data_IF_984176235272
#
_entry.id   IF_984176235272
#
_cell.length_a   1.000
_cell.length_b   1.000
_cell.length_c   1.000
_cell.angle_alpha   90.00
_cell.angle_beta   90.00
_cell.angle_gamma   90.00
#
_symmetry.space_group_name_H-M   'P 1'
#
loop_
_entity.id
_entity.type
_entity.pdbx_description
1 polymer ?
#
# COMPACT_ATOMS: atom_id res chain seq x y z
N UNK A 1 17.92 7.64 -29.14
CA UNK A 1 18.23 7.12 -27.68
C UNK A 1 17.99 6.18 -27.72
N UNK A 2 18.95 4.98 -27.26
CA UNK A 2 18.41 3.53 -27.19
C UNK A 2 17.57 3.64 -25.90
N UNK A 3 16.25 3.06 -26.23
CA UNK A 3 15.04 2.99 -24.70
C UNK A 3 16.14 2.04 -24.34
N UNK A 4 16.94 2.12 -23.14
CA UNK A 4 17.58 0.50 -22.54
C UNK A 4 15.93 0.59 -21.55
N UNK A 5 15.66 -0.76 -21.64
CA UNK A 5 14.77 -1.60 -20.85
C UNK A 5 14.54 -1.70 -19.34
N UNK A 6 14.01 -1.34 -18.46
CA UNK A 6 13.59 -1.06 -17.72
C UNK A 6 14.09 -1.98 -16.84
N UNK A 7 15.15 -2.50 -15.63
CA UNK A 7 15.66 -3.64 -15.13
C UNK A 7 15.40 -4.60 -14.62
N UNK A 8 14.10 -4.07 -13.95
CA UNK A 8 13.35 -5.40 -13.41
C UNK A 8 12.23 -5.67 -14.23
N UNK A 9 11.69 -6.86 -13.84
CA UNK A 9 10.67 -7.49 -14.55
C UNK A 9 9.78 -8.46 -13.30
N UNK A 10 8.26 -8.99 -13.61
CA UNK A 10 7.54 -9.90 -12.49
C UNK A 10 7.29 -11.02 -13.64
N UNK A 11 7.64 -11.94 -12.71
CA UNK A 11 7.70 -13.46 -13.30
C UNK A 11 6.31 -13.99 -12.59
N UNK A 12 5.48 -14.13 -12.65
CA UNK A 12 3.96 -15.04 -12.00
C UNK A 12 4.76 -16.45 -11.89
N UNK A 13 4.47 -16.75 -9.86
CA UNK A 13 4.69 -18.00 -9.41
C UNK A 13 3.18 -18.75 -9.71
N UNK A 14 2.16 -17.97 -8.80
CA UNK A 14 1.24 -18.71 -8.92
C UNK A 14 0.27 -17.69 -7.81
N UNK A 15 -1.15 -18.59 -7.39
CA UNK A 15 -1.98 -18.30 -6.31
C UNK A 15 -1.32 -18.63 -5.30
N UNK A 16 -1.31 -18.26 -4.01
CA UNK A 16 -1.11 -18.50 -2.89
C UNK A 16 -2.10 -18.48 -1.64
N UNK A 17 -3.64 -17.90 -1.61
CA UNK A 17 -3.65 -17.73 -0.63
C UNK A 17 -5.66 -17.55 -1.63
N UNK A 18 -6.64 -18.53 -1.48
CA UNK A 18 -7.75 -18.52 -1.57
C UNK A 18 -8.65 -18.14 -0.70
N UNK A 19 -9.73 -17.65 -0.65
CA UNK A 19 -10.85 -17.56 0.48
C UNK A 19 -11.24 -19.45 0.69
N UNK A 20 -11.29 -19.33 2.13
CA UNK A 20 -12.02 -20.95 2.24
C UNK A 20 -13.64 -21.26 2.57
N UNK A 21 -14.31 -21.72 1.51
CA UNK A 21 -15.67 -21.40 1.69
C UNK A 21 -16.72 -21.14 2.74
N UNK A 22 -15.85 -21.84 3.89
CA UNK A 22 -16.53 -21.89 5.70
C UNK A 22 -16.15 -21.04 5.93
N UNK A 23 -15.71 -19.77 5.84
CA UNK A 23 -14.90 -18.87 6.86
C UNK A 23 -15.47 -17.45 6.27
N UNK A 24 -16.46 -17.23 7.30
CA UNK A 24 -17.30 -16.17 7.28
C UNK A 24 -16.43 -14.62 7.19
N UNK A 25 -14.97 -14.83 7.72
CA UNK A 25 -14.41 -14.02 7.78
C UNK A 25 -13.79 -13.42 6.67
N UNK A 26 -13.95 -14.80 5.11
CA UNK A 26 -13.35 -14.51 4.06
C UNK A 26 -14.43 -14.60 3.06
N UNK A 27 -15.79 -14.52 3.51
CA UNK A 27 -16.77 -14.37 2.97
C UNK A 27 -17.04 -13.58 1.46
N UNK A 28 -16.33 -12.33 1.31
CA UNK A 28 -15.87 -11.71 0.38
C UNK A 28 -14.59 -11.92 -0.28
N UNK A 29 -13.83 -12.52 0.42
CA UNK A 29 -12.66 -12.63 -0.68
C UNK A 29 -10.90 -12.45 0.61
N UNK A 30 -9.69 -12.92 0.33
CA UNK A 30 -8.61 -12.55 0.62
C UNK A 30 -7.90 -11.68 -0.34
N UNK A 31 -7.51 -10.53 0.37
CA UNK A 31 -6.80 -9.58 -0.41
C UNK A 31 -5.44 -8.88 0.22
N UNK A 32 -4.57 -8.00 -0.74
CA UNK A 32 -4.04 -7.03 -0.71
C UNK A 32 -2.98 -7.34 0.74
N UNK A 33 -2.54 -8.64 0.84
CA UNK A 33 -1.71 -8.92 1.77
C UNK A 33 -0.48 -8.05 2.66
N UNK A 34 0.15 -7.79 3.39
CA UNK A 34 1.55 -6.84 4.22
C UNK A 34 2.43 -8.46 4.33
N UNK A 35 3.55 -8.30 4.56
CA UNK A 35 4.27 -9.67 5.53
C UNK A 35 5.07 -9.25 6.59
N UNK A 36 5.50 -9.89 7.22
CA UNK A 36 6.23 -9.97 8.23
C UNK A 36 6.90 -11.02 8.61
N UNK A 37 8.27 -10.66 9.23
CA UNK A 37 9.60 -11.70 9.45
C UNK A 37 9.17 -11.82 11.00
N UNK A 38 9.32 -12.68 11.87
CA UNK A 38 9.53 -13.46 12.83
C UNK A 38 10.97 -13.27 13.76
N UNK A 39 11.04 -13.32 15.11
CA UNK A 39 12.40 -13.20 15.33
C UNK A 39 13.37 -14.64 14.73
N UNK A 40 12.58 -15.69 15.12
CA UNK A 40 13.08 -17.24 13.92
C UNK A 40 13.32 -17.22 12.66
N UNK A 41 12.56 -15.98 11.94
CA UNK A 41 12.81 -15.93 10.63
C UNK A 41 11.79 -16.80 9.59
N UNK A 42 10.97 -17.00 10.37
CA UNK A 42 9.55 -17.42 9.80
C UNK A 42 8.87 -16.25 9.10
N UNK A 43 8.18 -16.21 8.19
CA UNK A 43 7.53 -15.31 6.97
C UNK A 43 5.86 -15.81 7.13
N UNK A 44 5.40 -14.32 7.72
CA UNK A 44 3.83 -14.70 7.67
C UNK A 44 3.31 -13.72 6.89
N UNK A 45 2.12 -13.86 6.10
CA UNK A 45 1.12 -13.26 5.32
C UNK A 45 0.27 -12.10 7.01
N UNK A 46 -0.05 -11.21 6.29
CA UNK A 46 -1.08 -10.33 7.08
C UNK A 46 -2.37 -9.48 5.59
N UNK A 47 -2.88 -11.13 5.08
CA UNK A 47 -4.00 -10.70 4.55
C UNK A 47 -5.13 -9.81 4.70
N UNK A 48 -5.43 -9.18 3.92
CA UNK A 48 -7.25 -8.41 4.40
C UNK A 48 -8.23 -9.60 4.28
N UNK A 49 -8.66 -9.81 5.31
CA UNK A 49 -10.01 -10.45 5.05
C UNK A 49 -10.85 -10.08 4.92
N UNK A 50 -11.82 -10.43 4.15
CA UNK A 50 -13.05 -9.49 3.75
C UNK A 50 -14.30 -10.57 4.22
N UNK A 51 -15.35 -10.04 5.32
CA UNK A 51 -16.27 -10.64 5.51
C UNK A 51 -17.27 -10.08 5.00
N UNK A 52 -18.86 -10.21 4.92
CA UNK A 52 -19.74 -9.93 4.56
C UNK A 52 -20.22 -8.62 4.76
N UNK A 53 -20.50 -7.72 3.33
CA UNK A 53 -21.30 -6.27 3.51
C UNK A 53 -19.82 -5.30 3.50
N UNK A 54 -18.55 -6.35 3.21
CA UNK A 54 -17.07 -5.51 2.98
C UNK A 54 -16.63 -4.71 4.04
N UNK A 55 -16.60 -5.94 5.58
CA UNK A 55 -15.95 -5.55 6.47
C UNK A 55 -14.78 -5.89 6.60
N UNK A 56 -13.80 -5.50 6.74
CA UNK A 56 -12.23 -5.89 6.85
C UNK A 56 -11.52 -6.09 8.35
N UNK A 57 -10.60 -7.27 8.08
CA UNK A 57 -9.49 -7.15 9.20
C UNK A 57 -8.49 -7.57 8.38
N UNK A 58 -7.55 -7.41 9.19
CA UNK A 58 -6.15 -7.83 9.16
C UNK A 58 -5.72 -9.41 9.86
N UNK A 59 -5.36 -10.54 8.58
CA UNK A 59 -5.60 -12.09 9.27
C UNK A 59 -3.72 -12.31 9.83
N UNK A 60 -3.52 -13.57 10.08
CA UNK A 60 -2.20 -13.78 10.28
C UNK A 60 -2.00 -14.95 9.09
N UNK A 61 -1.98 -15.58 8.78
CA UNK A 61 -0.80 -16.73 8.30
C UNK A 61 0.62 -17.08 8.04
N UNK A 62 1.11 -18.00 8.16
CA UNK A 62 2.59 -18.57 8.19
C UNK A 62 2.84 -18.75 6.47
N UNK A 63 3.64 -18.10 5.81
CA UNK A 63 3.90 -18.80 4.60
C UNK A 63 4.91 -20.22 4.32
N UNK A 64 4.37 -21.00 3.64
CA UNK A 64 4.82 -22.07 3.07
C UNK A 64 5.90 -21.98 2.21
N UNK A 65 6.98 -22.50 2.10
CA UNK A 65 8.31 -22.37 1.41
C UNK A 65 8.51 -23.68 1.20
N UNK A 66 8.38 -24.23 -0.39
CA UNK A 66 9.22 -25.44 -1.15
C UNK A 66 10.25 -25.04 -1.87
N UNK A 67 11.39 -25.80 -1.93
CA UNK A 67 12.12 -24.67 -2.69
C UNK A 67 12.36 -24.05 -3.27
N UNK A 68 12.37 -22.56 -2.21
CA UNK A 68 12.57 -21.46 -1.88
C UNK A 68 11.67 -20.49 -2.34
N UNK A 69 10.80 -20.84 -3.17
CA UNK A 69 9.18 -20.66 -3.18
C UNK A 69 8.32 -20.60 -2.54
N UNK A 70 7.33 -19.38 -2.18
CA UNK A 70 6.51 -19.28 -1.76
C UNK A 70 5.14 -20.40 -2.20
N UNK A 71 4.72 -21.38 -1.38
CA UNK A 71 3.74 -22.31 -2.01
C UNK A 71 2.57 -22.53 -1.39
N UNK A 72 2.30 -22.00 -0.22
CA UNK A 72 0.98 -22.15 0.30
C UNK A 72 1.00 -21.38 1.90
N UNK A 73 0.25 -21.41 2.63
CA UNK A 73 0.02 -20.45 3.96
C UNK A 73 -0.92 -21.53 5.02
N UNK A 74 -0.79 -21.48 6.09
CA UNK A 74 -1.21 -22.14 7.05
C UNK A 74 -1.82 -20.97 8.00
N UNK A 75 -3.09 -20.55 8.05
CA UNK A 75 -3.98 -19.54 8.84
C UNK A 75 -4.02 -19.78 10.08
N UNK A 76 -3.37 -18.58 10.76
CA UNK A 76 -3.04 -18.46 12.47
C UNK A 76 -4.32 -17.49 12.88
N UNK A 77 -5.24 -17.08 12.37
CA UNK A 77 -6.58 -16.06 13.08
C UNK A 77 -6.48 -14.58 12.45
N UNK A 78 -6.98 -13.81 13.36
CA UNK A 78 -6.74 -12.38 13.07
C UNK A 78 -5.91 -11.29 14.03
N UNK A 79 -4.83 -10.25 13.88
CA UNK A 79 -4.31 -9.90 14.11
C UNK A 79 -4.64 -7.94 14.34
N UNK A 80 -5.66 -7.97 13.14
CA UNK A 80 -6.02 -6.33 13.50
C UNK A 80 -7.46 -6.26 13.55
N UNK A 81 -8.61 -6.22 14.57
CA UNK A 81 -10.19 -6.37 13.94
C UNK A 81 -10.70 -4.88 14.38
N UNK A 82 -11.82 -4.40 13.41
CA UNK A 82 -12.13 -3.03 13.59
C UNK A 82 -12.77 -2.94 15.30
N UNK A 83 -11.78 -2.42 15.87
CA UNK A 83 -12.48 -1.66 17.42
C UNK A 83 -12.28 -0.72 18.06
N UNK A 84 -11.91 0.11 16.97
CA UNK A 84 -12.16 1.65 17.35
C UNK A 84 -13.21 2.43 16.17
N UNK A 85 -13.73 3.44 16.60
CA UNK A 85 -14.62 3.85 15.90
C UNK A 85 -14.10 4.57 14.46
N UNK A 86 -13.49 5.28 14.22
CA UNK A 86 -13.13 5.52 13.37
C UNK A 86 -12.36 4.04 12.42
N UNK A 87 -12.97 2.45 12.56
CA UNK A 87 -12.45 1.39 11.64
C UNK A 87 -13.80 0.68 11.75
N UNK A 88 -15.24 1.60 12.46
CA UNK A 88 -16.54 0.26 12.20
C UNK A 88 -17.34 1.23 11.99
N UNK A 89 -17.90 -0.08 10.88
CA UNK A 89 -19.37 0.98 9.93
C UNK A 89 -20.34 -0.59 9.79
N UNK A 90 -21.26 -0.38 9.57
CA UNK A 90 -21.78 -2.00 9.16
C UNK A 90 -21.52 -2.16 7.85
N UNK A 91 -21.72 -1.35 6.86
CA UNK A 91 -21.19 -1.89 5.42
C UNK A 91 -19.76 -0.98 5.29
N UNK A 92 -18.51 -1.71 4.20
CA UNK A 92 -17.31 -1.00 3.32
C UNK A 92 -16.75 -0.24 4.61
N UNK A 93 -16.36 -1.12 5.95
CA UNK A 93 -15.57 -0.36 7.03
C UNK A 93 -15.05 -1.65 7.19
N UNK A 94 -13.76 -0.90 8.44
CA UNK A 94 -12.79 -1.98 8.90
C UNK A 94 -11.47 -1.85 8.77
N UNK A 95 -10.43 -2.29 8.91
CA UNK A 95 -8.78 -2.76 9.07
C UNK A 95 -8.52 -3.50 7.29
N UNK A 96 -8.43 -2.21 6.34
CA UNK A 96 -7.84 -2.60 5.54
C UNK A 96 -6.22 -2.07 4.47
N UNK A 97 -5.87 -3.18 3.43
CA UNK A 97 -4.87 -3.23 2.56
C UNK A 97 -3.71 -2.39 3.41
N UNK A 98 -3.15 -3.25 4.51
CA UNK A 98 -1.57 -3.67 5.32
C UNK A 98 -0.63 -3.28 4.46
N UNK A 99 0.31 -2.60 4.89
CA UNK A 99 1.46 -2.18 4.89
C UNK A 99 2.65 -2.26 5.83
N UNK A 100 3.68 -3.12 5.78
CA UNK A 100 4.36 -3.28 6.79
C UNK A 100 5.75 -2.75 6.39
N UNK A 101 6.35 -2.26 6.93
CA UNK A 101 7.98 -2.06 7.04
C UNK A 101 8.47 -2.63 8.20
N UNK A 102 9.93 -3.22 8.27
CA UNK A 102 10.60 -3.36 9.92
C UNK A 102 11.48 -2.32 9.81
N UNK A 103 11.54 -1.31 10.84
CA UNK A 103 12.66 -0.66 10.87
C UNK A 103 13.67 -0.83 11.60
N UNK A 104 14.68 -1.24 11.09
CA UNK A 104 15.80 -1.17 12.13
C UNK A 104 16.22 -0.27 13.32
N UNK A 105 16.21 1.24 12.83
CA UNK A 105 16.20 1.70 13.99
C UNK A 105 15.79 1.76 15.27
N UNK A 106 14.56 1.57 14.41
CA UNK A 106 13.29 1.29 16.17
C UNK A 106 13.38 -0.47 16.55
N UNK A 107 13.76 -1.18 16.30
CA UNK A 107 13.38 -2.30 16.01
C UNK A 107 12.03 -2.99 16.09
N UNK A 108 11.29 -2.23 15.14
CA UNK A 108 9.71 -2.24 15.04
C UNK A 108 9.28 -3.11 13.74
N UNK A 109 8.33 -3.41 13.61
CA UNK A 109 7.55 -3.36 12.29
C UNK A 109 6.45 -2.63 12.86
N UNK A 110 6.60 -1.68 11.63
CA UNK A 110 5.49 -0.42 11.43
C UNK A 110 4.64 -0.66 10.20
N UNK A 111 3.29 -0.95 10.61
CA UNK A 111 2.31 -1.38 9.54
C UNK A 111 1.36 0.22 9.17
N UNK A 112 1.00 0.72 7.94
CA UNK A 112 0.20 1.67 7.52
C UNK A 112 -0.62 0.84 7.23
N UNK A 113 -2.19 1.00 7.73
CA UNK A 113 -3.37 0.44 7.56
C UNK A 113 -4.43 1.60 6.71
N UNK A 114 -5.49 1.19 5.89
CA UNK A 114 -6.69 2.08 6.00
C UNK A 114 -7.69 1.67 6.94
N UNK A 115 -7.69 2.85 7.55
CA UNK A 115 -9.44 2.71 8.68
C UNK A 115 -10.46 3.54 7.81
N UNK A 116 -11.51 2.29 7.78
CA UNK A 116 -12.51 3.09 7.07
C UNK A 116 -13.45 2.85 7.91
N UNK A 117 -14.12 4.07 8.43
CA UNK A 117 -15.15 3.88 9.58
C UNK A 117 -16.10 4.93 8.51
N UNK A 118 -16.72 5.99 9.86
CA UNK A 118 -18.18 6.57 9.37
C UNK A 118 -17.41 7.93 8.55
N UNK A 119 -15.85 8.33 8.19
CA UNK A 119 -15.90 9.37 7.78
C UNK A 119 -14.72 9.05 6.29
N UNK A 120 -15.53 7.63 5.79
CA UNK A 120 -14.54 7.36 4.88
C UNK A 120 -13.14 7.29 5.14
N UNK A 121 -11.95 6.04 4.29
CA UNK A 121 -10.81 5.87 4.49
C UNK A 121 -10.05 7.01 4.91
N UNK A 122 -9.32 6.92 5.99
CA UNK A 122 -7.98 7.28 6.69
C UNK A 122 -6.95 6.51 6.97
N UNK A 123 -5.39 6.97 6.45
CA UNK A 123 -4.36 5.76 6.61
C UNK A 123 -4.21 6.11 8.42
N UNK A 124 -3.84 4.93 8.62
CA UNK A 124 -3.71 5.28 10.42
C UNK A 124 -2.27 4.46 10.67
N UNK A 125 -1.90 4.16 11.90
CA UNK A 125 -0.67 3.73 11.71
C UNK A 125 -0.91 2.77 12.97
N UNK A 126 0.03 1.24 12.82
CA UNK A 126 0.13 0.22 14.47
C UNK A 126 1.50 0.31 14.27
N UNK A 127 2.33 -0.39 15.57
CA UNK A 127 3.44 -1.06 15.68
C UNK A 127 3.95 -1.79 16.16
N UNK A 128 4.60 -2.88 15.76
CA UNK A 128 4.58 -4.53 16.75
C UNK A 128 5.93 -4.85 16.85
N UNK A 129 7.00 -5.56 18.11
CA UNK A 129 7.86 -6.23 18.22
C UNK A 129 7.80 -7.48 17.57
N UNK A 130 6.78 -8.20 17.44
CA UNK A 130 6.35 -9.36 16.56
C UNK A 130 5.32 -9.34 15.67
N UNK A 131 4.84 -10.30 15.14
CA UNK A 131 3.88 -10.75 13.92
C UNK A 131 2.42 -10.90 14.35
N UNK A 132 2.51 -10.73 16.02
CA UNK A 132 0.94 -11.12 16.13
C UNK A 132 0.53 -10.07 17.00
N UNK A 133 1.07 -8.84 18.11
CA UNK A 133 0.13 -7.86 18.90
C UNK A 133 0.49 -6.66 18.21
N UNK A 134 -0.01 -5.78 17.66
CA UNK A 134 0.19 -5.38 17.19
C UNK A 134 -0.38 -3.77 17.60
N UNK A 135 0.58 -2.85 18.25
CA UNK A 135 -0.33 -1.48 18.97
C UNK A 135 -0.51 -0.35 17.94
N UNK A 136 -1.76 0.21 18.23
CA UNK A 136 -2.56 0.91 17.17
C UNK A 136 -1.71 2.52 18.01
N UNK A 137 -1.20 3.45 16.67
CA UNK A 137 -0.81 4.85 17.29
C UNK A 137 -2.15 5.78 16.77
N UNK A 138 -3.11 5.14 15.89
CA UNK A 138 -4.19 6.11 15.76
C UNK A 138 -4.15 7.27 14.14
N UNK A 139 -5.35 7.64 13.69
CA UNK A 139 -5.11 8.17 12.62
C UNK A 139 -4.09 8.80 12.39
N UNK A 140 -3.78 8.87 10.80
CA UNK A 140 -2.20 10.22 10.75
C UNK A 140 -2.99 11.12 10.53
N UNK A 141 -2.19 12.48 11.10
CA UNK A 141 -2.37 13.72 11.10
C UNK A 141 -1.54 14.19 9.85
N UNK A 142 -2.13 15.43 9.22
CA UNK A 142 -1.37 15.73 8.37
C UNK A 142 -0.75 17.33 8.92
N UNK A 143 0.34 17.66 9.24
CA UNK A 143 0.63 18.95 9.47
C UNK A 143 0.23 20.24 8.14
N UNK A 144 -0.08 21.19 8.81
CA UNK A 144 -0.38 22.01 7.53
C UNK A 144 0.35 22.89 7.15
N UNK A 145 0.87 22.66 5.74
CA UNK A 145 2.12 22.93 4.65
C UNK A 145 1.50 24.23 3.91
N UNK A 146 1.96 25.87 4.03
CA UNK A 146 1.09 26.64 2.80
C UNK A 146 2.12 26.54 1.68
N UNK A 147 3.31 25.73 1.75
CA UNK A 147 3.79 25.63 0.26
C UNK A 147 2.81 24.72 -0.69
N UNK A 148 2.88 23.30 -0.16
CA UNK A 148 1.83 22.34 -0.42
C UNK A 148 0.65 22.89 -1.34
N UNK A 149 0.15 23.86 -0.74
CA UNK A 149 -1.21 24.27 -1.37
C UNK A 149 -2.56 23.36 -1.22
N UNK A 150 -2.56 22.88 -0.40
CA UNK A 150 -3.31 21.62 0.06
C UNK A 150 -3.21 21.23 1.15
N UNK A 151 -3.98 21.31 2.15
CA UNK A 151 -4.75 20.78 3.31
C UNK A 151 -4.70 19.28 3.45
N UNK A 152 -4.11 18.54 3.39
CA UNK A 152 -4.06 16.97 3.64
C UNK A 152 -4.77 16.41 4.36
N UNK A 153 -5.27 17.22 5.57
CA UNK A 153 -5.78 16.70 6.50
C UNK A 153 -7.44 16.39 6.22
N UNK A 154 -8.11 17.14 5.51
CA UNK A 154 -9.14 17.24 4.64
C UNK A 154 -9.72 16.06 3.59
N UNK A 155 -8.86 15.40 3.12
CA UNK A 155 -8.99 14.22 2.29
C UNK A 155 -8.60 13.26 2.79
N UNK A 156 -9.41 12.01 2.08
CA UNK A 156 -9.00 10.49 2.67
C UNK A 156 -7.76 10.27 1.43
N UNK A 157 -6.77 9.45 1.97
CA UNK A 157 -5.26 8.76 2.20
C UNK A 157 -5.22 7.64 2.22
N UNK A 158 -5.07 6.83 1.28
CA UNK A 158 -4.22 5.48 1.71
C UNK A 158 -2.94 5.41 0.95
N UNK A 159 -2.89 3.89 0.43
CA UNK A 159 -1.53 3.63 -0.12
C UNK A 159 -0.19 4.24 0.90
N UNK A 160 -0.17 4.08 1.84
CA UNK A 160 0.92 4.52 2.40
C UNK A 160 1.52 3.77 2.96
N UNK A 161 2.98 3.54 2.85
CA UNK A 161 3.86 2.80 3.14
C UNK A 161 5.48 3.39 3.36
N UNK A 162 6.30 3.44 4.93
CA UNK A 162 7.49 3.39 5.45
C UNK A 162 8.60 3.29 4.31
N UNK A 163 9.66 3.86 4.08
CA UNK A 163 10.81 3.46 3.96
C UNK A 163 11.34 2.61 5.23
N UNK A 164 12.21 1.56 5.09
CA UNK A 164 12.98 0.74 5.99
C UNK A 164 14.00 1.73 6.90
N UNK A 165 14.47 2.52 6.19
CA UNK A 165 15.68 3.26 6.68
C UNK A 165 15.66 5.17 6.70
N UNK A 166 16.04 5.93 7.47
CA UNK A 166 15.69 7.18 7.40
C UNK A 166 16.44 8.22 6.39
N UNK A 167 15.70 8.97 5.75
CA UNK A 167 16.60 10.13 4.68
C UNK A 167 16.36 11.56 5.33
N UNK A 168 17.24 11.82 4.61
CA UNK A 168 17.21 13.78 4.86
C UNK A 168 16.26 14.22 4.02
N UNK A 169 15.46 14.92 4.86
CA UNK A 169 13.90 15.15 4.27
C UNK A 169 14.49 16.82 3.48
N UNK A 170 13.70 17.59 2.73
CA UNK A 170 14.02 18.48 2.01
C UNK A 170 14.89 19.58 3.13
N UNK A 171 14.51 19.73 4.18
CA UNK A 171 15.23 20.68 5.09
C UNK A 171 16.68 20.11 5.70
N UNK A 172 17.05 18.97 5.23
CA UNK A 172 18.25 18.29 5.57
C UNK A 172 17.58 17.61 7.36
N UNK A 173 16.56 17.56 7.42
CA UNK A 173 16.37 16.56 9.35
C UNK A 173 16.47 15.27 8.49
N UNK A 174 17.02 14.70 9.45
CA UNK A 174 17.04 13.23 9.68
C UNK A 174 15.35 12.88 9.93
N UNK A 175 14.56 12.12 8.79
CA UNK A 175 13.43 11.52 9.03
C UNK A 175 13.07 10.02 8.33
N UNK A 176 12.09 9.73 9.27
CA UNK A 176 11.71 8.65 8.45
C UNK A 176 10.48 9.54 7.18
N UNK A 177 10.58 8.30 6.05
CA UNK A 177 9.63 8.82 5.14
C UNK A 177 8.51 7.77 4.69
N UNK A 178 7.71 8.85 4.39
CA UNK A 178 6.39 7.64 4.35
C UNK A 178 5.43 8.31 2.70
N UNK A 179 5.66 6.83 1.66
CA UNK A 179 4.98 7.41 0.49
C UNK A 179 3.37 7.39 0.72
N UNK A 180 2.62 7.85 0.14
CA UNK A 180 1.04 7.84 -0.02
C UNK A 180 0.45 8.54 -1.14
N UNK A 181 -1.19 8.11 -0.67
CA UNK A 181 -1.82 8.55 -1.84
C UNK A 181 -3.12 9.20 -1.32
N UNK A 182 -3.19 10.77 -1.26
CA UNK A 182 -4.26 11.63 -1.50
C UNK A 182 -5.35 11.23 -2.11
N UNK A 183 -6.76 11.40 -2.08
CA UNK A 183 -7.64 11.24 -2.84
C UNK A 183 -8.70 12.52 -2.60
N UNK A 184 -9.01 13.00 -3.57
CA UNK A 184 -10.02 14.12 -3.89
C UNK A 184 -11.28 14.21 -3.82
N UNK A 185 -11.87 13.09 -4.02
CA UNK A 185 -13.33 12.22 -3.70
C UNK A 185 -13.35 12.34 -2.52
N UNK A 186 -14.48 13.13 -1.83
CA UNK A 186 -14.74 13.25 -0.78
C UNK A 186 -16.52 12.99 -0.65
N UNK A 187 -16.75 11.90 0.21
CA UNK A 187 -18.28 11.32 0.14
C UNK A 187 -18.88 11.84 1.02
N UNK A 188 -18.32 12.86 2.09
CA UNK A 188 -19.45 13.42 2.98
C UNK A 188 -19.66 15.34 2.16
N UNK A 189 -19.81 15.58 1.55
CA UNK A 189 -19.99 17.14 1.49
C UNK A 189 -21.48 17.70 1.80
N UNK A 190 -21.46 19.11 1.46
CA UNK A 190 -22.51 20.02 2.12
C UNK A 190 -23.57 19.18 0.82
N UNK A 191 -25.10 19.48 1.26
CA UNK A 191 -25.60 19.04 -0.14
C UNK A 191 -25.73 20.43 -1.00
N UNK A 192 -25.75 20.23 -2.09
CA UNK A 192 -25.90 21.11 -3.31
C UNK A 192 -24.26 21.49 -3.72
N UNK A 193 -23.27 20.73 -2.91
CA UNK A 193 -22.03 21.06 -3.60
C UNK A 193 -21.31 19.81 -4.22
N UNK A 194 -20.11 19.80 -4.96
CA UNK A 194 -19.17 18.82 -5.20
C UNK A 194 -18.28 18.54 -4.96
N UNK A 195 -17.65 17.65 -5.03
CA UNK A 195 -16.56 17.08 -4.37
C UNK A 195 -15.39 17.80 -5.58
N UNK A 196 -14.24 17.98 -5.37
CA UNK A 196 -13.58 19.45 -6.24
C UNK A 196 -12.18 18.99 -5.61
N UNK A 197 -10.86 18.57 -6.63
CA UNK A 197 -9.42 18.80 -6.43
C UNK A 197 -8.84 19.97 -5.83
N UNK A 198 -8.03 20.06 -4.96
CA UNK A 198 -7.25 21.08 -4.34
C UNK A 198 -7.14 22.11 -5.89
N UNK A 199 -7.59 23.55 -5.71
CA UNK A 199 -6.90 24.36 -6.45
C UNK A 199 -5.08 24.45 -6.73
N UNK A 200 -4.57 24.44 -7.64
CA UNK A 200 -3.13 24.73 -7.98
C UNK A 200 -2.18 23.62 -8.23
N UNK A 201 -3.24 22.64 -8.30
CA UNK A 201 -2.78 21.34 -8.66
C UNK A 201 -2.44 21.21 -9.78
N UNK A 202 -1.08 20.99 -10.79
CA UNK A 202 -0.53 20.31 -11.69
C UNK A 202 -1.59 19.78 -12.60
N UNK A 203 -2.01 18.19 -11.74
CA UNK A 203 -2.75 17.04 -12.28
C UNK A 203 -3.35 16.84 -11.39
N UNK A 204 -4.80 17.07 -11.56
CA UNK A 204 -5.75 16.53 -10.26
C UNK A 204 -6.24 15.09 -9.86
N UNK A 205 -5.30 14.26 -10.62
CA UNK A 205 -5.29 12.87 -10.63
C UNK A 205 -4.80 12.18 -9.55
N UNK A 206 -4.85 11.51 -8.59
CA UNK A 206 -4.63 10.89 -7.34
C UNK A 206 -3.59 10.33 -7.82
N UNK A 207 -1.85 11.01 -7.03
CA UNK A 207 -0.91 10.73 -7.53
C UNK A 207 -0.39 10.17 -5.84
N UNK A 208 1.40 9.70 -6.28
CA UNK A 208 2.10 9.44 -5.06
C UNK A 208 2.73 10.75 -4.83
N UNK A 209 2.86 10.39 -3.42
CA UNK A 209 3.43 11.62 -2.62
C UNK A 209 4.08 10.73 -1.52
N UNK A 210 5.42 11.88 -1.01
CA UNK A 210 6.19 11.49 0.21
C UNK A 210 5.71 12.67 1.10
N UNK A 211 5.59 11.78 2.42
CA UNK A 211 5.62 13.36 4.01
C UNK A 211 6.71 11.91 5.01
N UNK A 212 7.43 13.08 5.91
CA UNK A 212 8.17 13.02 6.66
C UNK A 212 7.93 13.03 8.38
N UNK A 213 8.46 12.09 8.99
CA UNK A 213 8.37 12.27 10.54
C UNK A 213 10.41 12.44 10.70
N UNK A 214 10.22 13.25 12.04
CA UNK A 214 11.84 13.72 12.08
C UNK A 214 12.11 12.18 12.95
N UNK A 215 13.22 11.92 13.38
CA UNK A 215 13.85 10.53 13.44
C UNK A 215 13.64 11.10 15.39
N UNK A 216 14.17 12.12 15.40
CA UNK A 216 14.55 12.35 16.95
C UNK A 216 13.03 12.94 17.96
N UNK A 217 11.95 12.95 16.87
CA UNK A 217 10.39 13.51 17.09
C UNK A 217 9.82 11.75 18.20
N UNK A 218 10.29 11.00 16.86
CA UNK A 218 9.84 9.60 17.16
C UNK A 218 10.48 8.64 18.11
N UNK A 219 11.70 9.41 18.81
CA UNK A 219 12.74 8.77 19.60
C UNK A 219 12.12 9.53 21.31
N UNK A 220 11.42 10.28 20.93
CA UNK A 220 10.74 10.86 21.97
C UNK A 220 9.24 10.69 21.83
N UNK A 221 8.99 10.34 21.45
CA UNK A 221 7.31 9.98 21.51
C UNK A 221 6.77 9.01 19.93
N UNK A 222 7.06 7.84 20.06
CA UNK A 222 6.30 6.74 19.20
C UNK A 222 5.33 7.03 18.32
N UNK A 223 4.35 7.80 19.05
CA UNK A 223 3.04 8.43 18.01
C UNK A 223 3.50 9.23 17.58
N UNK A 224 4.45 9.60 17.20
CA UNK A 224 5.05 10.84 15.98
C UNK A 224 5.50 10.25 14.89
N UNK A 225 5.68 8.92 14.51
CA UNK A 225 4.87 7.91 13.14
C UNK A 225 3.43 7.99 12.99
N UNK A 226 2.18 8.78 13.38
CA UNK A 226 1.10 9.63 13.29
C UNK A 226 1.32 10.81 13.02
N UNK A 227 2.27 11.37 12.91
CA UNK A 227 2.55 12.91 12.67
C UNK A 227 3.04 13.37 11.74
N UNK A 228 2.61 13.07 10.36
CA UNK A 228 3.47 13.27 8.87
C UNK A 228 3.37 15.07 8.43
N UNK A 229 4.39 15.43 7.81
CA UNK A 229 4.90 17.32 7.47
C UNK A 229 5.69 17.14 6.06
N UNK A 230 5.94 17.81 5.72
CA UNK A 230 6.50 18.38 4.72
C UNK A 230 6.56 17.63 3.24
N UNK A 231 4.75 17.74 2.91
CA UNK A 231 4.07 17.32 2.06
C UNK A 231 4.80 17.64 0.64
N UNK A 232 5.41 16.31 -0.08
CA UNK A 232 5.78 16.57 -1.77
C UNK A 232 5.10 15.81 -2.46
N UNK A 233 5.12 15.80 -3.62
CA UNK A 233 4.35 15.00 -4.85
C UNK A 233 5.46 14.38 -5.50
N UNK A 234 5.94 12.69 -5.45
CA UNK A 234 6.68 12.08 -5.65
C UNK A 234 6.56 11.74 -7.36
N UNK A 235 5.58 11.56 -7.90
CA UNK A 235 4.76 11.14 -9.90
C UNK A 235 3.34 11.53 -9.22
N UNK A 236 3.52 11.73 -10.49
CA UNK A 236 1.95 11.97 -11.23
C UNK A 236 1.85 10.34 -12.26
N UNK A 237 0.58 10.09 -12.69
CA UNK A 237 0.14 9.34 -13.85
C UNK A 237 0.80 10.21 -15.39
N UNK A 238 1.42 9.17 -15.90
CA UNK A 238 2.48 9.39 -17.32
C UNK A 238 2.26 8.98 -18.20
N UNK A 239 1.88 7.27 -17.89
CA UNK A 239 2.05 6.02 -19.04
C UNK A 239 0.46 6.19 -19.37
N UNK A 240 0.53 4.97 -20.29
CA UNK A 240 -1.30 4.36 -21.14
C UNK A 240 -1.74 3.49 -19.52
N UNK A 241 -0.96 2.66 -18.81
CA UNK A 241 -1.66 2.24 -17.99
C UNK A 241 -1.79 3.06 -16.54
N UNK A 242 -1.79 3.99 -16.19
CA UNK A 242 -1.76 5.02 -15.39
C UNK A 242 -3.09 6.09 -15.45
N UNK A 243 -3.45 5.65 -16.62
CA UNK A 243 -4.91 7.42 -16.98
C UNK A 243 -5.52 7.58 -15.76
N UNK A 244 -6.09 6.49 -15.39
CA UNK A 244 -6.64 7.24 -13.50
C UNK A 244 -6.14 7.95 -12.33
N UNK A 245 -5.35 7.05 -12.10
CA UNK A 245 -4.22 7.03 -11.00
C UNK A 245 -3.09 6.23 -10.29
N UNK A 246 -2.56 6.56 -10.02
CA UNK A 246 -1.53 5.59 -9.27
C UNK A 246 -1.33 5.50 -7.73
N UNK A 247 -0.77 4.85 -7.21
CA UNK A 247 -0.39 4.23 -5.79
C UNK A 247 0.42 3.99 -5.69
N UNK A 248 1.26 4.15 -4.09
CA UNK A 248 2.45 3.17 -3.77
C UNK A 248 2.04 1.58 -3.57
N UNK A 249 3.24 0.69 -3.75
CA UNK A 249 3.12 -0.73 -3.48
C UNK A 249 3.41 -0.76 -2.25
N UNK A 250 4.68 -1.83 -2.16
CA UNK A 250 5.16 -2.25 -1.03
C UNK A 250 6.41 -1.42 -0.65
N UNK A 251 6.87 -1.66 0.81
CA UNK A 251 8.07 -0.17 1.09
C UNK A 251 8.90 -0.84 -0.05
N UNK A 252 9.72 0.30 -0.52
CA UNK A 252 10.64 0.60 -1.51
C UNK A 252 11.87 -0.21 -0.95
N UNK A 253 12.63 -0.84 -1.81
CA UNK A 253 13.55 -1.47 -1.55
C UNK A 253 14.99 -0.21 -1.89
N UNK A 254 16.43 -0.19 -1.00
CA UNK A 254 17.52 -0.57 -1.91
C UNK A 254 17.85 -1.29 -3.16
N UNK A 255 18.53 -0.64 -4.26
CA UNK A 255 18.90 -1.06 -5.08
C UNK A 255 20.24 -0.04 -5.54
N UNK A 256 20.78 -0.50 -6.66
CA UNK A 256 22.57 0.03 -6.87
C UNK A 256 22.22 1.63 -7.35
N UNK A 257 21.15 1.75 -8.14
CA UNK A 257 20.55 3.17 -8.56
C UNK A 257 19.55 3.82 -8.02
N UNK A 258 19.67 3.56 -6.96
CA UNK A 258 18.62 4.14 -5.47
C UNK A 258 17.54 3.21 -5.11
N UNK A 259 16.20 4.10 -5.05
CA UNK A 259 15.11 3.41 -3.83
C UNK A 259 14.12 2.58 -5.48
N UNK A 260 14.64 1.30 -5.76
CA UNK A 260 13.27 0.60 -5.94
C UNK A 260 11.88 0.58 -6.06
N UNK A 261 11.10 1.51 -5.91
CA UNK A 261 9.41 1.35 -5.99
C UNK A 261 8.61 1.03 -7.10
N UNK A 262 7.43 -0.38 -6.51
CA UNK A 262 6.97 -0.88 -7.34
C UNK A 262 5.42 -0.43 -6.80
N UNK A 263 4.68 0.11 -7.80
CA UNK A 263 3.08 0.53 -7.15
C UNK A 263 2.33 0.20 -8.15
N UNK A 264 1.24 0.54 -8.49
CA UNK A 264 0.05 0.15 -9.27
C UNK A 264 -0.26 1.25 -10.10
N UNK A 265 -0.78 1.36 -11.33
CA UNK A 265 -1.49 1.80 -12.08
C UNK A 265 -2.98 1.63 -13.01
N UNK A 266 -3.61 2.45 -12.65
CA UNK A 266 -5.22 2.41 -12.66
C UNK A 266 -5.96 3.12 -14.50
N UNK A 267 -6.38 1.86 -14.82
CA UNK A 267 -6.70 2.95 -16.00
C UNK A 267 -8.19 2.29 -15.75
N UNK A 268 -9.53 3.09 -16.72
CA UNK A 268 -10.88 2.61 -16.35
C UNK A 268 -11.67 3.80 -16.47
N UNK A 269 -12.91 3.78 -15.78
CA UNK A 269 -13.63 4.60 -15.38
C UNK A 269 -14.25 4.24 -13.84
N UNK A 270 -13.76 5.12 -13.03
CA UNK A 270 -14.42 5.21 -11.55
C UNK A 270 -15.28 5.75 -11.29
N UNK A 271 -16.51 5.16 -10.48
CA UNK A 271 -17.80 5.73 -10.30
C UNK A 271 -17.90 5.85 -9.23
N UNK A 272 -17.88 7.49 -8.49
CA UNK A 272 -18.19 7.86 -7.41
C UNK A 272 -18.92 7.31 -6.29
N UNK A 273 -18.60 6.73 -4.86
CA UNK A 273 -19.40 6.56 -4.37
C UNK A 273 -19.25 4.69 -4.32
N UNK A 274 -19.31 4.29 -5.41
CA UNK A 274 -18.56 3.27 -5.77
C UNK A 274 -17.33 2.49 -5.01
N UNK A 275 -17.71 1.17 -4.35
CA UNK A 275 -16.37 0.91 -3.36
C UNK A 275 -15.99 -0.39 -4.38
N UNK A 276 -16.68 -1.35 -5.26
CA UNK A 276 -16.26 -2.63 -5.64
C UNK A 276 -16.37 -1.70 -7.28
N UNK A 277 -15.29 -1.21 -8.14
CA UNK A 277 -15.53 -0.78 -9.29
C UNK A 277 -15.26 -2.37 -10.48
N UNK A 278 -16.13 -1.82 -11.45
CA UNK A 278 -16.16 -2.84 -12.35
C UNK A 278 -15.69 -2.35 -13.76
N UNK A 279 -15.26 -1.21 -13.93
CA UNK A 279 -14.60 -0.90 -15.08
C UNK A 279 -13.62 -0.01 -15.20
N UNK A 280 -12.49 -0.65 -14.40
CA UNK A 280 -11.25 -0.28 -14.16
C UNK A 280 -9.79 -1.83 -14.16
N UNK A 281 -8.86 -1.38 -14.82
CA UNK A 281 -8.19 -2.16 -14.34
C UNK A 281 -6.36 -1.83 -13.99
N UNK A 282 -6.17 -2.85 -13.29
CA UNK A 282 -5.05 -2.36 -12.12
C UNK A 282 -3.71 -3.01 -12.83
N UNK A 283 -2.76 -2.24 -12.62
CA UNK A 283 -1.44 -3.19 -13.33
C UNK A 283 0.04 -2.33 -12.24
N UNK A 284 1.06 -3.34 -12.22
CA UNK A 284 1.71 -2.98 -11.70
C UNK A 284 2.60 -2.66 -12.54
N UNK A 285 3.46 -1.15 -11.44
CA UNK A 285 4.42 -0.43 -12.63
C UNK A 285 5.88 -0.67 -11.75
N UNK A 286 7.13 -0.04 -12.41
CA UNK A 286 8.18 0.08 -11.05
C UNK A 286 8.83 1.80 -11.52
N UNK A 287 9.50 1.96 -10.60
CA UNK A 287 10.04 3.20 -10.81
C UNK A 287 11.30 3.26 -9.69
N UNK A 288 12.64 3.86 -9.79
CA UNK A 288 14.06 4.11 -9.18
C UNK A 288 13.21 5.29 -8.79
N UNK A 289 13.75 5.66 -7.54
CA UNK A 289 13.69 6.80 -6.90
C UNK A 289 15.11 7.18 -6.74
N UNK A 290 15.44 8.73 -6.35
CA UNK A 290 16.99 8.71 -6.25
C UNK A 290 17.45 8.67 -4.83
N UNK A 291 18.56 8.10 -4.37
CA UNK A 291 19.09 6.96 -3.22
C UNK A 291 19.19 8.51 -1.99
N UNK A 292 19.19 9.98 -2.47
CA UNK A 292 19.27 10.65 -1.32
C UNK A 292 18.22 11.83 -1.28
N UNK A 293 17.39 11.68 -2.39
CA UNK A 293 16.48 12.84 -2.39
C UNK A 293 14.99 11.99 -2.94
N UNK A 294 14.58 10.66 -2.33
CA UNK A 294 13.47 10.07 -2.51
C UNK A 294 12.35 10.43 -3.12
N UNK A 295 11.94 12.06 -3.31
CA UNK A 295 10.69 12.23 -4.16
C UNK A 295 10.96 13.20 -5.55
N UNK A 296 12.24 12.76 -5.95
CA UNK A 296 12.84 12.51 -7.35
C UNK A 296 12.70 10.99 -7.88
N UNK A 297 11.98 10.93 -8.91
CA UNK A 297 11.94 9.82 -10.01
C UNK A 297 12.92 9.84 -10.85
N UNK A 298 14.04 8.88 -10.90
CA UNK A 298 15.24 8.75 -11.42
C UNK A 298 14.84 8.01 -13.16
N UNK A 299 14.24 7.05 -12.50
CA UNK A 299 13.79 6.08 -13.94
C UNK A 299 12.63 5.48 -13.76
N UNK A 300 11.72 5.17 -15.30
CA UNK A 300 10.42 4.61 -14.67
C UNK A 300 10.21 4.15 -15.92
N UNK A 301 9.47 2.69 -15.62
CA UNK A 301 9.16 1.46 -16.49
C UNK A 301 7.46 2.05 -17.01
N UNK A 302 7.94 2.13 -18.28
CA UNK A 302 7.26 3.02 -19.52
C UNK A 302 5.71 1.95 -19.59
N UNK A 303 6.12 0.77 -19.28
CA UNK A 303 4.61 -0.32 -19.46
C UNK A 303 4.48 -1.08 -18.16
N UNK A 304 3.86 -1.42 -17.89
CA UNK A 304 3.48 -2.21 -16.62
C UNK A 304 4.51 -3.40 -16.43
N UNK A 305 4.71 -4.28 -15.33
CA UNK A 305 5.43 -5.09 -15.09
C UNK A 305 4.49 -6.71 -15.18
N UNK A 306 3.69 -5.92 -14.86
CA UNK A 306 2.89 -7.25 -14.50
C UNK A 306 0.58 -6.68 -14.84
N UNK A 307 0.53 -7.36 -15.37
CA UNK A 307 -1.30 -6.70 -15.80
C UNK A 307 -2.49 -7.97 -15.53
N UNK A 308 -3.38 -7.68 -15.16
CA UNK A 308 -3.93 -9.12 -15.14
C UNK A 308 -4.11 -9.89 -16.55
N UNK A 309 -3.72 -11.14 -16.43
CA UNK A 309 -3.40 -12.16 -17.55
C UNK A 309 -4.43 -13.46 -17.22
N UNK A 310 -4.43 -14.40 -15.92
CA UNK A 310 -5.16 -15.35 -15.53
C UNK A 310 -6.13 -15.09 -15.24
N UNK A 311 -7.24 -16.25 -15.16
CA UNK A 311 -8.85 -15.98 -14.86
C UNK A 311 -8.77 -15.39 -13.17
N UNK A 312 -7.59 -15.93 -12.63
CA UNK A 312 -8.03 -15.06 -11.08
C UNK A 312 -7.43 -13.73 -11.19
N UNK A 313 -6.90 -13.37 -11.96
CA UNK A 313 -6.72 -11.66 -11.98
C UNK A 313 -7.71 -11.18 -12.71
N UNK A 314 -8.54 -11.56 -13.23
CA UNK A 314 -9.69 -10.96 -14.36
C UNK A 314 -11.05 -11.18 -13.73
N UNK A 315 -11.45 -12.36 -12.84
CA UNK A 315 -12.56 -12.45 -12.40
C UNK A 315 -12.51 -12.56 -10.82
N UNK A 316 -13.25 -11.57 -10.49
CA UNK A 316 -13.30 -11.94 -9.00
C UNK A 316 -14.44 -10.12 -8.32
N UNK A 317 -14.30 -9.53 -7.41
CA UNK A 317 -15.08 -8.79 -6.79
C UNK A 317 -14.96 -7.42 -7.59
N UNK A 318 -13.61 -6.87 -7.92
CA UNK A 318 -13.12 -6.39 -8.67
C UNK A 318 -12.03 -6.89 -9.91
N UNK A 319 -13.09 -7.02 -10.71
CA UNK A 319 -11.95 -7.55 -11.85
C UNK A 319 -10.63 -6.59 -12.47
N UNK A 320 -9.99 -7.47 -13.38
CA UNK A 320 -8.77 -7.33 -13.54
C UNK A 320 -7.50 -6.06 -12.34
N UNK A 321 -7.55 -6.82 -11.64
CA UNK A 321 -6.74 -6.53 -10.48
C UNK A 321 -5.56 -7.43 -10.05
N UNK A 322 -4.18 -6.50 -10.63
CA UNK A 322 -3.17 -6.79 -10.09
C UNK A 322 -2.53 -5.19 -9.29
N UNK A 323 -2.50 -5.89 -7.55
CA UNK A 323 -2.31 -4.71 -7.04
C UNK A 323 -0.92 -5.17 -5.93
N UNK A 324 0.09 -5.43 -6.14
CA UNK A 324 1.42 -5.24 -5.43
C UNK A 324 1.13 -4.68 -3.73
N UNK A 325 1.54 -5.48 -2.72
CA UNK A 325 1.48 -5.03 -1.76
C UNK A 325 2.77 -4.81 -0.46
N UNK A 326 3.42 -6.34 -1.00
CA UNK A 326 4.52 -6.96 -0.30
C UNK A 326 5.31 -6.97 -1.26
N UNK A 327 6.58 -6.97 -0.58
CA UNK A 327 8.11 -7.77 -1.22
C UNK A 327 9.09 -8.30 -0.27
N UNK A 328 9.09 -9.75 -0.67
CA UNK A 328 10.11 -10.53 0.46
C UNK A 328 11.66 -10.81 0.37
N UNK A 329 12.38 -11.00 0.69
CA UNK A 329 13.65 -11.74 0.19
C UNK A 329 13.22 -13.36 0.88
N UNK A 330 13.47 -14.32 -0.40
CA UNK A 330 13.11 -15.61 0.37
C UNK A 330 14.83 -16.18 -0.17
N UNK A 331 15.67 -16.81 0.77
CA UNK A 331 17.13 -16.76 -0.19
C UNK A 331 17.69 -15.94 -0.85
N UNK A 332 17.57 -16.09 -2.13
CA UNK A 332 18.44 -15.14 -3.19
C UNK A 332 17.22 -14.56 -3.76
N UNK A 333 16.22 -14.71 -3.82
CA UNK A 333 15.08 -14.52 -5.03
C UNK A 333 14.07 -13.34 -4.19
N UNK A 334 13.71 -12.42 -4.69
CA UNK A 334 12.81 -11.75 -4.09
C UNK A 334 11.37 -11.86 -4.41
N UNK A 335 10.01 -11.86 -3.52
CA UNK A 335 8.79 -12.27 -4.42
C UNK A 335 7.42 -11.04 -3.98
N UNK A 336 6.97 -10.43 -4.76
CA UNK A 336 6.03 -10.24 -4.24
C UNK A 336 4.68 -10.77 -4.13
N UNK A 337 4.23 -9.94 -3.75
CA UNK A 337 2.96 -10.55 -2.97
C UNK A 337 1.65 -9.87 -3.12
N UNK A 338 0.69 -10.02 -3.91
CA UNK A 338 -0.44 -8.69 -4.72
C UNK A 338 -1.86 -9.45 -4.97
N UNK A 339 -2.71 -8.69 -4.72
CA UNK A 339 -4.02 -8.80 -4.78
C UNK A 339 -4.56 -8.83 -6.07
N UNK A 340 -5.14 -10.37 -6.12
CA UNK A 340 -5.78 -10.71 -7.59
C UNK A 340 -6.98 -10.33 -7.38
N UNK A 341 -8.01 -9.69 -8.51
CA UNK A 341 -9.10 -9.36 -8.77
C UNK A 341 -10.25 -8.97 -7.53
N UNK A 342 -8.93 -8.82 -6.66
CA UNK A 342 -9.84 -8.29 -4.95
C UNK A 342 -10.62 -9.25 -4.14
N UNK A 343 -10.23 -10.40 -4.59
CA UNK A 343 -10.41 -12.05 -3.97
C UNK A 343 -9.78 -12.91 -3.50
N UNK A 344 -8.23 -13.05 -4.27
CA UNK A 344 -7.23 -13.86 -3.70
C UNK A 344 -5.86 -13.01 -3.73
N UNK A 345 -4.70 -14.01 -3.50
CA UNK A 345 -3.22 -13.25 -3.03
C UNK A 345 -2.32 -14.12 -3.97
N UNK A 346 -1.62 -13.66 -5.17
CA UNK A 346 -0.60 -13.69 -5.72
C UNK A 346 0.31 -13.95 -5.40
N UNK A 347 1.40 -14.75 -6.00
CA UNK A 347 2.91 -14.28 -5.98
C UNK A 347 3.68 -14.00 -7.19
N UNK A 348 4.40 -13.51 -7.81
CA UNK A 348 4.91 -12.97 -8.57
C UNK A 348 7.13 -13.00 -7.88
N UNK A 349 7.80 -13.50 -8.90
CA UNK A 349 9.19 -13.50 -8.44
C UNK A 349 9.78 -11.87 -9.38
N UNK A 350 10.55 -11.20 -8.60
CA UNK A 350 11.11 -9.75 -8.89
C UNK A 350 12.43 -10.64 -9.69
N UNK A 351 12.81 -10.14 -10.77
CA UNK A 351 13.58 -10.48 -11.57
C UNK A 351 14.86 -9.39 -11.73
N UNK A 352 15.74 -9.38 -12.15
CA UNK A 352 16.47 -8.42 -12.79
C UNK A 352 16.99 -8.72 -14.22
N UNK A 353 16.90 -8.23 -15.04
CA UNK A 353 16.83 -8.29 -16.72
C UNK A 353 18.83 -7.65 -16.71
#
# INVERSE_FOLDING_TARGET
MTSTEFPYALTRVGVLMCPEPDNDLEAEGVLNPATVRSADGRLYLLPRLVAAGNVSRIGLAEIKVADGVPVDVAREGVVLSPERVWEQGAQNAGVEDPRVTFIPDLGLNVMTYVAYGPLGPRTAVAVSSDERSWRRLGPVTFEYDDEAGVDLGLYPNKDAVFFPEPVRDPDGVLSFAILHRPSWDLQDIRPGETARPPLGLPDPRPSIWISFVPVDAVQKDLAALARWRGHRVVAWPETPFEQTKIGSGPAPIRVDEGWLLLYHGVVGELVPGVAQQQNVSYSAGAMILDAEEPWKVVSRATAPLLTADTDDERDGIVPNVVFPTALERIGDDRFVFYGMADSKIGVARLDVR
#
